data_IF_682746238749
#
_entry.id   IF_682746238749
#
_cell.length_a   1.000
_cell.length_b   1.000
_cell.length_c   1.000
_cell.angle_alpha   90.00
_cell.angle_beta   90.00
_cell.angle_gamma   90.00
#
_symmetry.space_group_name_H-M   'P 1'
#
loop_
_entity.id
_entity.type
_entity.pdbx_description
1 polymer ?
#
# COMPACT_ATOMS: atom_id res chain seq x y z
N UNK A 1 37.06 -1.19 82.96
CA UNK A 1 36.03 -2.14 84.63
C UNK A 1 34.61 -2.73 83.46
N UNK A 2 34.49 -3.73 83.39
CA UNK A 2 32.97 -3.82 83.17
C UNK A 2 32.47 -3.74 81.98
N UNK A 3 32.45 -5.01 80.64
CA UNK A 3 32.64 -6.40 79.98
C UNK A 3 30.80 -6.69 80.91
N UNK A 4 30.58 -7.07 79.31
CA UNK A 4 29.06 -7.24 79.20
C UNK A 4 28.65 -8.32 78.04
N UNK A 5 29.01 -9.36 77.87
CA UNK A 5 28.57 -10.01 76.61
C UNK A 5 27.15 -10.13 76.61
N UNK A 6 26.59 -9.88 75.16
CA UNK A 6 25.21 -11.00 75.05
C UNK A 6 25.19 -11.45 73.96
N UNK A 7 25.13 -12.82 74.00
CA UNK A 7 25.11 -13.62 73.02
C UNK A 7 23.55 -14.27 72.32
N UNK A 8 23.35 -13.78 71.67
CA UNK A 8 21.75 -14.16 70.98
C UNK A 8 21.66 -15.09 69.93
N UNK A 9 21.70 -16.02 69.34
CA UNK A 9 21.24 -17.22 69.12
C UNK A 9 20.78 -16.74 67.27
N UNK A 10 21.42 -17.65 66.62
CA UNK A 10 20.74 -18.21 65.00
C UNK A 10 18.80 -18.43 65.40
N UNK A 11 18.31 -17.60 64.24
CA UNK A 11 17.70 -19.15 63.45
C UNK A 11 17.76 -18.89 62.02
N UNK A 12 17.66 -19.78 61.99
CA UNK A 12 17.42 -20.28 60.44
C UNK A 12 15.86 -19.98 59.92
N UNK A 13 15.54 -19.18 59.20
CA UNK A 13 14.07 -19.42 58.66
C UNK A 13 14.61 -19.70 56.78
N UNK A 14 14.43 -21.19 56.85
CA UNK A 14 14.53 -21.67 55.47
C UNK A 14 12.96 -21.07 54.67
N UNK A 15 12.94 -20.12 53.78
CA UNK A 15 11.63 -20.00 53.56
C UNK A 15 12.08 -19.88 51.71
N UNK A 16 11.48 -21.15 50.82
CA UNK A 16 11.88 -20.65 49.41
C UNK A 16 10.56 -20.31 49.09
N UNK A 17 10.71 -19.03 48.16
CA UNK A 17 10.16 -18.20 47.74
C UNK A 17 10.62 -18.52 46.19
N UNK A 18 10.10 -19.15 45.34
CA UNK A 18 10.71 -19.59 44.04
C UNK A 18 9.35 -18.20 43.36
N UNK A 19 9.97 -17.05 43.01
CA UNK A 19 9.35 -15.80 41.93
C UNK A 19 9.38 -16.30 40.77
N UNK A 20 8.67 -17.22 40.22
CA UNK A 20 8.70 -17.04 39.15
C UNK A 20 8.50 -15.50 38.04
N UNK A 21 9.29 -15.43 37.27
CA UNK A 21 9.49 -13.93 36.65
C UNK A 21 8.47 -14.45 35.26
N UNK A 22 7.40 -14.68 35.03
CA UNK A 22 6.93 -14.19 33.94
C UNK A 22 7.09 -13.34 33.00
N UNK A 23 8.43 -13.46 32.20
CA UNK A 23 8.43 -12.78 31.11
C UNK A 23 7.37 -12.53 29.98
N UNK A 24 6.74 -11.30 29.90
CA UNK A 24 5.67 -11.13 29.33
C UNK A 24 6.47 -10.87 27.92
N UNK A 25 7.06 -11.77 26.79
CA UNK A 25 7.04 -11.60 25.97
C UNK A 25 6.24 -10.81 24.61
N UNK A 26 6.34 -9.53 24.71
CA UNK A 26 5.18 -8.99 23.54
C UNK A 26 5.82 -8.99 22.73
N UNK A 27 5.37 -9.35 21.95
CA UNK A 27 5.58 -10.14 20.16
C UNK A 27 4.54 -8.67 19.94
N UNK A 28 5.49 -7.86 19.29
CA UNK A 28 5.60 -6.50 18.47
C UNK A 28 5.79 -6.94 17.02
N UNK A 29 4.01 -7.33 16.93
CA UNK A 29 3.79 -7.89 15.41
C UNK A 29 3.84 -6.34 14.69
N UNK A 30 5.13 -6.13 14.31
CA UNK A 30 5.27 -4.83 13.15
C UNK A 30 4.46 -5.29 11.55
N UNK A 31 3.40 -4.98 11.81
CA UNK A 31 2.66 -4.83 10.44
C UNK A 31 3.65 -4.36 9.81
N UNK A 32 4.49 -4.49 8.58
CA UNK A 32 4.86 -4.28 7.34
C UNK A 32 3.68 -3.28 6.77
N UNK A 33 2.94 -2.40 6.67
CA UNK A 33 2.05 -1.87 5.81
C UNK A 33 3.21 -1.54 4.60
N UNK A 34 3.06 -2.13 3.96
CA UNK A 34 4.13 -2.24 2.30
C UNK A 34 2.88 -2.27 1.68
N UNK A 35 2.53 -0.65 1.32
CA UNK A 35 1.89 -1.00 0.38
C UNK A 35 1.93 -1.82 -1.11
N UNK A 36 1.34 -2.32 -1.50
CA UNK A 36 1.26 -3.75 -2.34
C UNK A 36 1.57 -2.57 -3.72
N UNK A 37 3.19 -3.31 -4.39
CA UNK A 37 2.92 -2.45 -6.02
C UNK A 37 2.10 -2.48 -6.59
N UNK A 38 1.78 -1.56 -7.89
CA UNK A 38 1.03 -1.78 -9.07
C UNK A 38 1.72 -2.49 -9.90
N UNK A 39 2.95 -2.86 -9.71
CA UNK A 39 3.54 -4.31 -11.00
C UNK A 39 2.59 -4.98 -11.20
N UNK A 40 2.24 -5.70 -12.58
CA UNK A 40 1.78 -6.86 -13.39
C UNK A 40 0.38 -6.45 -12.33
N UNK A 41 -0.52 -5.21 -12.04
CA UNK A 41 -1.80 -5.04 -11.86
C UNK A 41 -2.48 -4.40 -12.98
N UNK A 42 -3.66 -4.95 -12.57
CA UNK A 42 -4.44 -4.25 -13.77
C UNK A 42 -5.53 -3.44 -12.97
N UNK A 43 -6.33 -2.62 -13.24
CA UNK A 43 -7.31 -1.76 -13.08
C UNK A 43 -8.51 -1.68 -13.67
N UNK A 44 -9.95 -1.98 -13.21
CA UNK A 44 -11.05 -1.05 -14.04
C UNK A 44 -11.73 -1.91 -14.93
N UNK A 45 -12.31 -2.01 -16.19
CA UNK A 45 -13.08 -2.93 -17.09
C UNK A 45 -12.74 -3.23 -18.00
N UNK A 46 -11.57 -3.66 -18.82
CA UNK A 46 -10.98 -3.77 -19.65
C UNK A 46 -11.97 -4.66 -20.69
N UNK A 47 -11.99 -4.08 -22.06
CA UNK A 47 -12.87 -4.13 -23.24
C UNK A 47 -14.21 -3.89 -23.11
N UNK A 48 -14.45 -2.75 -22.35
CA UNK A 48 -15.69 -2.19 -22.15
C UNK A 48 -16.55 -0.99 -22.43
N UNK A 49 -16.51 -0.70 -23.52
CA UNK A 49 -16.77 1.13 -23.94
C UNK A 49 -17.30 1.45 -23.17
N UNK A 50 -17.03 2.68 -22.81
CA UNK A 50 -17.21 3.75 -21.97
C UNK A 50 -16.27 3.73 -20.38
N UNK A 51 -16.13 2.81 -20.05
CA UNK A 51 -15.48 1.93 -18.98
C UNK A 51 -13.51 2.09 -19.22
N UNK A 52 -12.71 3.13 -17.89
CA UNK A 52 -11.62 2.77 -17.88
C UNK A 52 -11.23 2.37 -17.17
N UNK A 53 -10.16 1.59 -17.73
CA UNK A 53 -9.37 0.87 -17.32
C UNK A 53 -7.58 0.62 -17.76
N UNK A 54 -6.60 0.45 -16.70
CA UNK A 54 -4.99 0.79 -16.55
C UNK A 54 -4.58 -0.89 -16.18
N UNK A 55 -3.41 -0.82 -16.50
CA UNK A 55 -2.76 -1.70 -16.32
C UNK A 55 -1.03 -1.40 -16.61
N UNK A 56 -0.53 -2.23 -15.21
CA UNK A 56 0.73 -1.52 -14.91
C UNK A 56 1.48 -2.81 -14.89
N UNK A 57 2.72 -2.43 -15.69
CA UNK A 57 3.85 -3.61 -15.79
C UNK A 57 4.67 -3.73 -15.23
N UNK A 58 5.02 -4.82 -14.46
CA UNK A 58 6.89 -4.87 -14.03
C UNK A 58 8.09 -3.70 -14.61
N UNK A 59 8.20 -3.49 -15.72
CA UNK A 59 8.84 -2.81 -16.90
C UNK A 59 8.55 -1.37 -16.94
N UNK A 60 7.88 -1.09 -15.79
CA UNK A 60 7.54 -0.11 -15.75
C UNK A 60 6.62 0.99 -17.03
N UNK A 61 5.97 0.31 -17.78
CA UNK A 61 4.89 0.99 -18.42
C UNK A 61 3.47 0.64 -18.00
N UNK A 62 2.48 1.83 -18.18
CA UNK A 62 1.24 2.27 -17.99
C UNK A 62 0.19 1.83 -19.86
N UNK A 63 -0.23 1.34 -19.46
CA UNK A 63 -1.95 1.10 -20.61
C UNK A 63 -2.99 1.19 -20.26
N UNK A 64 -3.52 1.33 -20.83
CA UNK A 64 -5.31 1.20 -20.74
C UNK A 64 -6.16 1.67 -21.77
N UNK A 65 -7.59 2.22 -21.42
CA UNK A 65 -8.16 3.41 -21.97
C UNK A 65 -8.97 4.24 -20.76
N UNK A 66 -9.19 5.39 -21.65
CA UNK A 66 -9.88 5.87 -20.74
C UNK A 66 -11.80 6.04 -21.06
N UNK A 67 -11.80 4.69 -21.51
CA UNK A 67 -13.74 4.54 -22.10
C UNK A 67 -13.72 4.87 -23.43
N UNK A 68 -13.05 5.63 -24.22
CA UNK A 68 -12.80 6.17 -25.78
C UNK A 68 -11.83 5.69 -26.18
N UNK A 69 -10.69 6.48 -25.52
CA UNK A 69 -9.05 6.46 -26.28
C UNK A 69 -8.13 5.16 -25.74
N UNK A 70 -7.03 4.63 -26.35
CA UNK A 70 -6.14 4.05 -25.88
C UNK A 70 -5.45 4.94 -24.88
N UNK A 71 -4.64 4.85 -23.99
CA UNK A 71 -3.80 5.62 -22.90
C UNK A 71 -2.56 4.68 -22.80
N UNK A 72 -1.27 4.97 -22.85
CA UNK A 72 -0.52 4.53 -22.65
C UNK A 72 0.97 5.67 -22.06
N UNK A 73 1.67 5.06 -21.16
CA UNK A 73 2.41 5.60 -21.04
C UNK A 73 3.77 5.25 -19.83
N UNK A 74 4.50 5.65 -18.81
CA UNK A 74 4.91 5.63 -18.38
C UNK A 74 5.14 5.20 -16.54
N UNK A 75 5.65 4.68 -15.70
CA UNK A 75 4.85 4.75 -14.82
C UNK A 75 6.19 4.72 -13.15
N UNK A 76 6.48 5.49 -12.57
CA UNK A 76 7.53 4.62 -10.84
C UNK A 76 6.75 4.80 -10.03
N UNK A 77 6.77 4.39 -8.68
CA UNK A 77 6.22 3.83 -7.57
C UNK A 77 7.29 4.36 -6.68
N UNK A 78 7.30 4.95 -5.61
CA UNK A 78 7.55 5.26 -4.43
C UNK A 78 7.01 5.90 -3.45
N UNK A 79 7.27 4.98 -2.24
CA UNK A 79 6.58 5.28 -1.06
C UNK A 79 4.88 4.73 -1.12
N UNK A 80 4.75 3.81 -1.88
CA UNK A 80 2.96 3.60 -2.39
C UNK A 80 2.55 4.67 -3.46
N UNK A 81 2.86 5.20 -3.85
CA UNK A 81 2.56 6.85 -4.43
C UNK A 81 3.25 6.18 -6.11
N UNK A 82 2.46 6.42 -7.11
CA UNK A 82 2.77 5.89 -8.71
C UNK A 82 2.87 7.63 -9.34
N UNK A 83 3.56 8.08 -10.14
CA UNK A 83 3.90 8.63 -10.62
C UNK A 83 3.91 8.64 -12.03
N UNK A 84 3.26 9.18 -12.90
CA UNK A 84 2.93 8.91 -14.62
C UNK A 84 4.18 9.99 -14.82
N UNK A 85 4.69 9.29 -16.48
CA UNK A 85 5.58 10.18 -17.10
C UNK A 85 4.42 10.62 -18.43
N UNK A 86 4.48 11.03 -19.24
CA UNK A 86 3.98 11.90 -19.92
C UNK A 86 2.97 10.47 -20.76
N UNK A 87 1.50 10.95 -20.56
CA UNK A 87 0.15 9.72 -20.81
C UNK A 87 -0.22 10.14 -22.32
N UNK A 88 0.32 9.28 -23.25
CA UNK A 88 0.07 9.32 -24.91
C UNK A 88 -1.09 8.55 -24.91
N UNK A 89 -2.57 9.36 -25.69
CA UNK A 89 -3.43 9.17 -25.68
C UNK A 89 -4.01 9.20 -27.04
N UNK A 90 -5.09 8.07 -27.60
CA UNK A 90 -5.99 8.62 -29.31
C UNK A 90 -6.84 10.17 -28.88
N UNK A 91 -7.02 10.72 -29.80
CA UNK A 91 -7.69 11.77 -29.75
C UNK A 91 -9.36 11.20 -30.37
N UNK A 92 -10.01 10.26 -30.20
CA UNK A 92 -11.48 10.07 -30.48
C UNK A 92 -12.52 11.11 -29.62
N UNK A 93 -13.41 11.42 -30.16
CA UNK A 93 -14.41 11.69 -29.70
C UNK A 93 -15.18 10.39 -29.16
N UNK A 94 -16.17 10.30 -27.98
CA UNK A 94 -17.09 9.44 -27.81
C UNK A 94 -18.10 10.42 -26.70
N UNK A 95 -19.11 10.61 -27.41
CA UNK A 95 -20.32 10.99 -26.84
C UNK A 95 -21.02 10.40 -25.34
N UNK A 96 -20.61 11.40 -24.17
CA UNK A 96 -21.25 10.83 -23.10
C UNK A 96 -20.04 9.58 -22.32
N UNK A 97 -18.63 9.62 -22.77
CA UNK A 97 -18.00 9.17 -22.11
C UNK A 97 -17.24 10.35 -21.58
N UNK A 98 -16.82 10.09 -20.07
CA UNK A 98 -15.96 11.08 -19.18
C UNK A 98 -14.20 10.44 -19.08
N UNK A 99 -13.18 10.97 -20.07
CA UNK A 99 -12.17 10.34 -20.37
C UNK A 99 -11.11 11.51 -19.38
N UNK A 100 -11.15 11.35 -18.36
CA UNK A 100 -10.36 11.72 -16.74
C UNK A 100 -9.36 11.07 -16.65
N UNK A 101 -9.33 10.15 -17.67
CA UNK A 101 -8.02 9.20 -17.20
C UNK A 101 -6.60 9.38 -17.70
N UNK A 102 -6.69 10.32 -18.56
CA UNK A 102 -6.00 10.93 -19.71
C UNK A 102 -5.21 12.12 -18.82
N UNK A 103 -6.21 12.93 -18.15
CA UNK A 103 -5.19 14.25 -17.16
C UNK A 103 -4.58 13.61 -15.71
N UNK A 104 -4.33 12.10 -15.91
CA UNK A 104 -3.68 11.67 -14.18
C UNK A 104 -2.17 11.94 -14.21
N UNK A 105 -1.80 12.50 -13.34
CA UNK A 105 -0.33 12.69 -13.15
C UNK A 105 0.25 11.68 -11.98
N UNK A 106 -0.58 11.21 -10.87
CA UNK A 106 -0.07 9.93 -9.58
C UNK A 106 -1.63 9.31 -9.26
N UNK A 107 -1.28 8.60 -8.77
CA UNK A 107 -1.82 7.38 -8.03
C UNK A 107 -1.73 6.72 -7.25
N UNK A 108 -2.08 6.18 -6.20
CA UNK A 108 -2.68 5.80 -4.74
C UNK A 108 -3.63 4.32 -4.84
N UNK A 109 -2.57 3.32 -4.22
CA UNK A 109 -3.50 2.47 -4.01
C UNK A 109 -3.83 2.30 -2.95
N UNK A 110 -4.80 1.94 -2.35
CA UNK A 110 -6.08 1.42 -1.33
C UNK A 110 -7.07 0.45 -1.01
N UNK A 111 -6.14 -0.85 -0.67
CA UNK A 111 -6.73 -2.40 -1.03
C UNK A 111 -6.77 -2.57 -2.54
N UNK A 112 -7.83 -2.99 -2.62
CA UNK A 112 -8.31 -3.39 -3.81
C UNK A 112 -8.69 -1.77 -4.82
N UNK A 113 -8.44 -1.03 -4.75
CA UNK A 113 -8.93 0.57 -5.16
C UNK A 113 -7.26 1.26 -5.37
N UNK A 114 -7.64 1.99 -6.72
CA UNK A 114 -6.68 2.68 -6.70
C UNK A 114 -7.37 3.91 -7.48
N UNK A 115 -6.80 5.27 -6.88
CA UNK A 115 -7.36 6.56 -6.60
C UNK A 115 -6.71 7.77 -7.69
N UNK A 116 -6.78 8.22 -8.92
CA UNK A 116 -5.84 8.93 -9.53
C UNK A 116 -6.21 10.46 -9.43
N UNK A 117 -5.20 10.87 -9.67
CA UNK A 117 -4.79 12.45 -9.51
C UNK A 117 -4.43 13.73 -10.25
N UNK A 118 -4.85 14.88 -10.89
CA UNK A 118 -4.33 15.61 -12.04
C UNK A 118 -3.11 15.90 -10.96
N UNK A 119 -2.35 17.02 -11.79
CA UNK A 119 -1.02 17.60 -11.54
C UNK A 119 -1.41 18.24 -10.35
N UNK A 120 -2.42 19.43 -10.27
CA UNK A 120 -2.45 20.27 -8.72
C UNK A 120 -3.17 19.28 -7.70
N UNK A 121 -3.14 17.65 -7.51
CA UNK A 121 -3.39 16.53 -7.03
C UNK A 121 -4.70 16.44 -6.33
N UNK A 122 -5.35 17.32 -7.47
CA UNK A 122 -6.84 17.11 -7.18
C UNK A 122 -7.32 15.51 -7.37
N UNK A 123 -8.20 14.70 -6.91
CA UNK A 123 -8.47 13.51 -7.04
C UNK A 123 -9.60 13.43 -8.52
N UNK A 124 -9.22 12.90 -9.70
CA UNK A 124 -9.89 12.98 -10.53
C UNK A 124 -10.92 11.43 -10.90
N UNK A 125 -10.63 10.39 -10.67
CA UNK A 125 -11.23 9.25 -10.72
C UNK A 125 -10.38 8.25 -9.70
N UNK A 126 -11.22 7.19 -10.17
CA UNK A 126 -10.87 5.92 -9.24
C UNK A 126 -10.59 4.31 -9.87
N UNK A 127 -10.44 3.64 -10.20
CA UNK A 127 -10.88 2.21 -10.46
C UNK A 127 -10.25 0.53 -9.38
N UNK A 128 -11.45 0.09 -9.76
CA UNK A 128 -11.45 -1.39 -8.73
C UNK A 128 -10.06 -2.00 -9.34
N UNK A 129 -9.58 -3.22 -8.57
CA UNK A 129 -8.56 -4.03 -9.06
C UNK A 129 -9.12 -5.11 -9.65
N UNK A 130 -8.82 -5.38 -11.13
CA UNK A 130 -9.11 -6.60 -11.36
C UNK A 130 -8.12 -7.82 -12.05
N UNK A 131 -8.26 -8.83 -12.43
CA UNK A 131 -7.74 -9.95 -12.53
C UNK A 131 -6.47 -8.99 -13.82
N UNK A 132 -5.20 -9.10 -13.66
CA UNK A 132 -3.75 -8.87 -14.65
C UNK A 132 -3.92 -9.32 -15.69
N UNK A 133 -4.21 -8.80 -16.85
CA UNK A 133 -3.95 -9.60 -18.01
C UNK A 133 -2.96 -8.75 -18.97
N UNK A 134 -1.84 -9.61 -19.52
CA UNK A 134 -0.43 -9.54 -20.28
C UNK A 134 -1.07 -8.98 -21.07
N UNK A 135 -0.25 -7.54 -21.35
CA UNK A 135 -0.39 -7.24 -23.21
C UNK A 135 0.06 -7.58 -23.82
N UNK A 136 -0.79 -8.23 -25.12
CA UNK A 136 0.21 -9.17 -26.04
C UNK A 136 0.91 -8.21 -27.19
#
# INVERSE_FOLDING_TARGET
MTNTRTVTRSRTFRGATAAALLGAAALVLTACSGSASVADTSWGTLDTRGEPAMTFTADGKAFGTDGCNIVNGTWTEEKGKVTFGPLASTMMFCEGVDTWLTGASTAVVEGDKISFSDEEGKKIGSLKKTEFTAPE
#
